data_IF_720781291558
#
_entry.id   IF_720781291558
#
_cell.length_a   1.000
_cell.length_b   1.000
_cell.length_c   1.000
_cell.angle_alpha   90.00
_cell.angle_beta   90.00
_cell.angle_gamma   90.00
#
_symmetry.space_group_name_H-M   'P 1'
#
loop_
_entity.id
_entity.type
_entity.pdbx_description
1 polymer ?
#
# COMPACT_ATOMS: atom_id res chain seq x y z
N UNK A 1 4.22 3.23 1.37
CA UNK A 1 2.77 3.09 2.86
C UNK A 1 2.78 3.47 3.75
N UNK A 2 4.10 5.09 4.13
CA UNK A 2 3.90 6.04 4.79
C UNK A 2 2.36 7.12 4.75
N UNK A 3 1.81 7.09 3.66
CA UNK A 3 0.37 7.92 3.61
C UNK A 3 -0.78 6.75 3.85
N UNK A 4 -0.50 5.91 3.92
CA UNK A 4 -1.48 5.00 3.70
C UNK A 4 -1.90 4.45 5.23
N UNK A 5 -1.01 4.62 6.20
CA UNK A 5 -1.15 4.16 7.99
C UNK A 5 -0.90 5.46 8.48
N UNK A 6 -0.41 6.68 7.69
CA UNK A 6 -0.72 8.07 8.67
C UNK A 6 -2.34 8.16 8.81
N UNK A 7 -2.40 8.37 9.95
CA UNK A 7 -3.66 8.31 10.89
C UNK A 7 -4.81 10.15 10.61
N UNK A 8 -3.83 10.78 9.27
CA UNK A 8 -4.70 12.25 9.28
C UNK A 8 -5.40 12.13 7.97
N UNK A 9 -5.23 11.28 7.70
CA UNK A 9 -6.27 10.88 6.54
C UNK A 9 -7.86 9.42 7.11
N UNK A 10 -8.84 10.35 6.86
CA UNK A 10 -10.03 9.76 7.24
C UNK A 10 -10.31 8.85 5.82
N UNK A 11 -10.83 7.32 5.63
CA UNK A 11 -11.34 6.83 4.39
C UNK A 11 -12.64 6.67 4.53
N UNK A 12 -13.42 7.22 3.41
CA UNK A 12 -14.75 7.02 3.46
C UNK A 12 -15.11 6.03 2.21
N UNK A 13 -16.35 5.53 1.84
CA UNK A 13 -16.60 4.90 0.54
C UNK A 13 -17.28 6.46 0.00
N UNK A 14 -16.77 6.48 -1.73
CA UNK A 14 -17.08 7.42 -2.37
C UNK A 14 -18.44 6.93 -2.80
N UNK A 15 -19.09 7.68 -3.85
CA UNK A 15 -20.69 7.79 -4.86
C UNK A 15 -20.18 6.26 -5.80
N UNK A 16 -19.11 6.40 -6.26
CA UNK A 16 -18.42 5.61 -7.12
C UNK A 16 -18.14 3.85 -6.37
N UNK A 17 -18.72 2.87 -7.28
CA UNK A 17 -18.96 1.41 -6.73
C UNK A 17 -17.19 0.84 -6.45
N UNK A 18 -16.99 0.73 -5.47
CA UNK A 18 -15.74 0.14 -5.74
C UNK A 18 -14.02 0.89 -5.25
N UNK A 19 -14.95 2.97 -5.20
CA UNK A 19 -13.77 3.51 -4.98
C UNK A 19 -14.09 4.14 -3.22
N UNK A 20 -13.06 4.41 -2.80
CA UNK A 20 -13.14 5.29 -1.58
C UNK A 20 -12.25 6.48 -2.02
N UNK A 21 -12.71 7.35 -0.85
CA UNK A 21 -11.46 9.09 -0.31
C UNK A 21 -11.42 9.15 0.43
N UNK A 22 -10.04 9.57 0.52
CA UNK A 22 -9.56 9.65 1.54
C UNK A 22 -9.21 11.20 2.16
N UNK A 23 -9.95 11.33 3.41
CA UNK A 23 -10.41 12.70 3.49
C UNK A 23 -8.89 13.55 4.44
N UNK A 24 -8.32 14.68 4.20
CA UNK A 24 -7.70 15.23 5.09
C UNK A 24 -8.99 15.29 6.33
N UNK A 25 -8.39 15.09 7.86
CA UNK A 25 -9.40 14.67 9.05
C UNK A 25 -9.62 16.40 9.43
N UNK A 26 -8.84 17.23 9.48
CA UNK A 26 -8.82 18.52 9.83
C UNK A 26 -9.01 19.67 8.75
N UNK A 27 -9.34 19.65 7.51
CA UNK A 27 -9.71 20.36 6.69
C UNK A 27 -10.41 19.45 5.78
N UNK A 28 -11.13 17.97 5.46
CA UNK A 28 -11.89 17.78 4.96
C UNK A 28 -11.89 17.56 3.46
N UNK A 29 -11.24 18.20 3.15
CA UNK A 29 -10.85 18.21 1.54
C UNK A 29 -10.20 16.41 1.22
N UNK A 30 -10.65 15.92 0.09
CA UNK A 30 -10.51 14.67 -0.64
C UNK A 30 -8.89 15.24 -0.91
N UNK A 31 -7.89 14.38 -0.20
CA UNK A 31 -6.56 14.41 -0.34
C UNK A 31 -6.05 12.91 -1.60
N UNK A 32 -6.95 12.01 -1.51
CA UNK A 32 -6.21 10.95 -2.17
C UNK A 32 -7.78 10.05 -2.47
N UNK A 33 -7.73 9.35 -3.74
CA UNK A 33 -8.74 8.27 -3.97
C UNK A 33 -7.99 6.67 -3.95
N UNK A 34 -8.64 6.01 -3.49
CA UNK A 34 -8.20 4.22 -3.65
C UNK A 34 -9.16 3.53 -3.46
N UNK A 35 -8.70 2.20 -3.67
CA UNK A 35 -9.77 0.75 -3.95
C UNK A 35 -9.75 0.12 -2.62
N UNK A 36 -10.39 -0.88 -2.72
CA UNK A 36 -10.37 -1.99 -1.91
C UNK A 36 -8.89 -2.82 -1.33
N UNK A 37 -8.04 -3.06 -2.80
CA UNK A 37 -6.96 -3.63 -3.11
C UNK A 37 -5.93 -2.62 -2.65
N UNK A 38 -6.37 -1.53 -2.51
CA UNK A 38 -5.24 -0.35 -1.86
C UNK A 38 -5.29 -0.20 -0.41
N UNK A 39 -6.98 -0.34 0.33
CA UNK A 39 -7.05 -0.38 1.65
C UNK A 39 -6.93 -1.53 2.46
N UNK A 40 -7.21 -2.59 1.86
CA UNK A 40 -6.73 -3.86 2.70
C UNK A 40 -5.16 -4.24 3.49
N UNK A 41 -4.25 -3.33 2.92
CA UNK A 41 -3.00 -3.42 3.03
C UNK A 41 -3.10 -2.34 4.61
N UNK A 42 -4.08 -1.28 4.87
CA UNK A 42 -4.18 -0.83 5.89
C UNK A 42 -5.61 -1.47 6.81
N UNK A 43 -6.07 -2.26 7.02
CA UNK A 43 -7.33 -2.48 7.23
C UNK A 43 -7.13 -4.24 7.74
N UNK A 44 -6.10 -4.96 7.39
CA UNK A 44 -6.27 -6.65 7.65
C UNK A 44 -4.95 -6.35 8.60
N UNK A 45 -5.01 -7.11 10.11
CA UNK A 45 -3.80 -6.57 10.91
C UNK A 45 -2.53 -7.68 10.05
N UNK A 46 -2.47 -8.52 9.53
CA UNK A 46 -1.11 -9.37 8.95
C UNK A 46 -0.22 -8.43 7.86
N UNK A 47 -1.58 -7.61 7.44
CA UNK A 47 -0.82 -7.11 5.70
C UNK A 47 -0.64 -5.42 6.41
N UNK A 48 -1.24 -5.27 7.72
CA UNK A 48 -1.06 -4.01 7.96
C UNK A 48 0.38 -3.74 8.60
N UNK A 49 0.83 -5.11 9.82
CA UNK A 49 2.11 -5.05 10.53
C UNK A 49 3.15 -5.09 8.77
N UNK A 50 2.86 -5.52 7.95
CA UNK A 50 4.12 -5.38 6.81
C UNK A 50 3.90 -3.70 6.19
N UNK A 51 2.81 -3.87 6.35
CA UNK A 51 2.57 -2.16 5.58
C UNK A 51 3.14 -1.12 6.49
N UNK A 52 3.43 -1.00 7.46
CA UNK A 52 4.03 -0.39 9.08
C UNK A 52 5.42 -0.46 8.91
N UNK A 53 5.96 -1.75 8.88
CA UNK A 53 7.13 -1.83 8.29
C UNK A 53 7.98 -1.40 7.21
N UNK A 54 7.36 -1.05 6.46
CA UNK A 54 7.67 -0.66 4.86
C UNK A 54 7.64 0.83 5.42
N UNK A 55 6.72 1.28 6.06
CA UNK A 55 6.52 2.96 6.18
C UNK A 55 7.52 3.21 7.24
N UNK A 56 8.43 2.61 7.95
CA UNK A 56 8.94 2.96 9.15
C UNK A 56 10.45 3.47 8.30
N UNK A 57 10.97 5.15 9.04
CA UNK A 57 11.96 6.05 8.50
C UNK A 57 13.36 5.47 8.06
N UNK A 58 13.46 3.98 8.65
CA UNK A 58 14.50 3.16 8.30
C UNK A 58 14.42 2.03 6.97
N UNK A 59 13.39 1.61 6.62
CA UNK A 59 13.15 1.07 5.85
C UNK A 59 13.06 1.19 4.15
N UNK A 60 13.30 2.16 4.09
CA UNK A 60 12.75 2.59 2.60
C UNK A 60 13.89 2.12 1.36
N UNK A 61 15.48 1.88 1.94
CA UNK A 61 16.20 1.00 0.96
C UNK A 61 15.57 -0.39 1.02
N UNK A 62 15.68 -0.91 2.12
CA UNK A 62 14.77 -2.47 1.98
C UNK A 62 13.81 -2.73 1.24
N UNK A 63 12.73 -1.70 1.37
CA UNK A 63 11.43 -1.48 0.30
C UNK A 63 12.29 -1.81 -1.35
N UNK A 64 12.87 -1.09 -1.20
CA UNK A 64 13.02 -1.19 -2.65
C UNK A 64 13.97 -2.78 -3.06
N UNK A 65 14.95 -3.17 -2.71
CA UNK A 65 15.51 -4.01 -2.82
C UNK A 65 14.41 -5.24 -2.94
N UNK A 66 13.75 -5.30 -1.47
CA UNK A 66 12.80 -6.80 -1.30
C UNK A 66 12.02 -6.08 -2.80
N UNK A 67 11.66 -4.75 -2.94
CA UNK A 67 10.40 -4.95 -4.46
C UNK A 67 11.23 -4.93 -5.30
N UNK A 68 12.77 -4.80 -5.87
CA UNK A 68 13.56 -5.52 -7.19
C UNK A 68 13.77 -7.25 -6.95
N UNK A 69 13.55 -7.87 -5.78
CA UNK A 69 13.64 -9.46 -5.32
C UNK A 69 12.52 -9.83 -5.99
N UNK A 70 11.44 -8.96 -5.51
CA UNK A 70 9.87 -9.94 -5.82
C UNK A 70 9.99 -9.80 -7.46
N UNK A 71 9.92 -8.56 -7.45
CA UNK A 71 10.06 -8.21 -9.70
C UNK A 71 10.36 -9.51 -10.42
N UNK A 72 11.62 -9.31 -9.82
CA UNK A 72 13.04 -10.05 -10.89
C UNK A 72 12.30 -11.67 -10.74
N UNK A 73 11.70 -12.27 -9.25
CA UNK A 73 11.45 -13.39 -9.02
C UNK A 73 9.87 -13.94 -9.63
N UNK A 74 8.79 -12.84 -10.55
CA UNK A 74 7.61 -13.37 -10.63
C UNK A 74 8.30 -13.08 -12.53
N UNK A 75 9.12 -11.87 -13.02
CA UNK A 75 9.79 -12.10 -14.51
C UNK A 75 10.44 -13.02 -15.10
N UNK A 76 11.16 -13.75 -13.90
CA UNK A 76 12.03 -15.26 -14.11
C UNK A 76 11.24 -16.92 -13.51
N UNK A 77 9.55 -16.87 -13.57
CA UNK A 77 8.93 -17.70 -13.05
C UNK A 77 8.88 -19.15 -14.03
N UNK A 78 8.66 -18.09 -14.97
CA UNK A 78 8.34 -19.29 -16.19
C UNK A 78 9.63 -19.95 -17.08
N UNK A 79 11.04 -19.44 -16.93
CA UNK A 79 12.28 -19.63 -17.15
C UNK A 79 12.58 -20.95 -16.59
N UNK A 80 11.75 -21.98 -17.38
CA UNK A 80 12.55 -23.29 -16.82
C UNK A 80 13.86 -23.34 -17.73
N UNK A 81 14.47 -23.16 -18.76
CA UNK A 81 15.52 -23.31 -19.05
C UNK A 81 16.83 -22.78 -18.55
N UNK A 82 16.29 -21.84 -17.98
CA UNK A 82 17.32 -21.38 -16.63
C UNK A 82 17.70 -22.15 -15.15
N UNK A 83 18.21 -23.24 -15.27
CA UNK A 83 17.90 -23.74 -13.80
C UNK A 83 19.62 -24.00 -13.79
#
# INVERSE_FOLDING_TARGET
>A
FVNLVDMSTQWKKSKTQGLYEGHDRTSGKVKWTATPVDLVFGSNSELRAIAEFYASDDAKQKFVDDFVLAWTKVMTADRFDVK
#
